data_IF_646553864965
#
_entry.id   IF_646553864965
#
_cell.length_a   1.000
_cell.length_b   1.000
_cell.length_c   1.000
_cell.angle_alpha   90.00
_cell.angle_beta   90.00
_cell.angle_gamma   90.00
#
_symmetry.space_group_name_H-M   'P 1'
#
loop_
_entity.id
_entity.type
_entity.pdbx_description
1 polymer ?
#
# COMPACT_ATOMS: atom_id res chain seq x y z
N UNK A 1 33.50 -3.92 -1.45
CA UNK A 1 32.70 -4.66 -1.46
C UNK A 1 32.41 -4.54 -3.09
N UNK A 2 31.94 -5.61 -3.60
CA UNK A 2 31.93 -5.56 -4.80
C UNK A 2 30.94 -4.53 -5.67
N UNK A 3 31.55 -4.14 -6.66
CA UNK A 3 30.13 -3.02 -7.63
C UNK A 3 30.12 -3.36 -8.94
N UNK A 4 29.19 -4.83 -8.24
CA UNK A 4 28.72 -5.58 -9.64
C UNK A 4 27.68 -4.63 -10.45
N UNK A 5 27.24 -3.61 -9.89
CA UNK A 5 25.75 -3.07 -10.51
C UNK A 5 26.55 -1.79 -11.90
N UNK A 6 27.98 -2.33 -11.55
CA UNK A 6 28.29 -1.35 -12.94
C UNK A 6 28.97 -1.93 -14.43
N UNK A 7 29.37 -3.24 -13.70
CA UNK A 7 29.46 -4.66 -14.80
C UNK A 7 28.07 -5.23 -14.93
N UNK A 8 27.23 -5.35 -14.68
CA UNK A 8 26.26 -5.94 -14.74
C UNK A 8 24.85 -5.39 -14.87
N UNK A 9 24.08 -5.57 -16.01
CA UNK A 9 22.97 -5.35 -16.84
C UNK A 9 21.50 -5.28 -15.71
N UNK A 10 21.05 -5.39 -15.00
CA UNK A 10 19.66 -5.25 -14.60
C UNK A 10 18.34 -5.57 -15.10
N UNK A 11 17.37 -5.80 -15.69
CA UNK A 11 16.36 -5.17 -16.02
C UNK A 11 15.21 -5.42 -15.37
N UNK A 12 14.19 -4.79 -14.83
CA UNK A 12 13.08 -5.02 -14.51
C UNK A 12 11.81 -4.59 -15.44
N UNK A 13 10.57 -5.46 -15.34
CA UNK A 13 9.34 -4.52 -15.33
C UNK A 13 8.70 -3.78 -14.35
N UNK A 14 8.90 -2.48 -15.18
CA UNK A 14 7.93 -1.71 -15.22
C UNK A 14 6.17 -1.49 -15.40
N UNK A 15 5.63 -1.41 -14.25
CA UNK A 15 4.04 -1.48 -14.22
C UNK A 15 3.58 -0.06 -14.47
N UNK A 16 4.20 1.14 -14.87
CA UNK A 16 4.19 2.19 -14.85
C UNK A 16 4.15 2.30 -17.01
N UNK A 17 5.26 1.81 -17.58
CA UNK A 17 5.73 1.69 -18.96
C UNK A 17 4.90 0.51 -19.12
N UNK A 18 4.67 -0.47 -19.12
CA UNK A 18 4.37 -1.78 -19.10
C UNK A 18 5.23 -2.43 -19.75
N UNK A 19 6.84 -2.17 -19.86
CA UNK A 19 7.80 -2.50 -20.11
C UNK A 19 9.36 -3.38 -19.38
N UNK A 20 9.62 -4.06 -20.03
CA UNK A 20 10.87 -4.07 -19.21
C UNK A 20 12.16 -3.59 -19.24
N UNK A 21 12.42 -2.65 -18.38
CA UNK A 21 13.53 -1.28 -18.32
C UNK A 21 14.99 -1.88 -17.71
N UNK A 22 15.93 -1.28 -18.45
CA UNK A 22 17.49 -1.39 -17.58
C UNK A 22 17.15 -0.51 -16.59
N UNK A 23 17.28 -1.09 -15.47
CA UNK A 23 17.63 -0.54 -13.94
C UNK A 23 18.56 0.66 -13.54
N UNK A 24 17.85 1.88 -13.57
CA UNK A 24 18.94 3.06 -13.37
C UNK A 24 18.90 3.89 -12.27
N UNK A 25 19.24 3.98 -11.42
CA UNK A 25 19.39 4.57 -9.95
C UNK A 25 19.26 6.01 -10.05
N UNK A 26 18.27 6.70 -9.47
CA UNK A 26 18.41 8.11 -9.45
C UNK A 26 19.80 8.68 -8.79
N UNK A 27 20.32 8.15 -7.95
CA UNK A 27 21.57 8.65 -7.60
C UNK A 27 22.60 6.81 -7.41
N UNK A 28 23.73 7.21 -8.28
CA UNK A 28 24.34 6.46 -8.58
C UNK A 28 24.69 5.60 -7.35
N UNK A 29 24.68 4.31 -7.14
CA UNK A 29 24.83 3.18 -6.18
C UNK A 29 24.33 3.15 -4.74
N UNK A 30 23.14 4.16 -5.20
CA UNK A 30 22.31 4.10 -4.04
C UNK A 30 20.56 3.95 -4.50
N UNK A 31 19.72 3.40 -3.53
CA UNK A 31 18.68 3.33 -4.15
C UNK A 31 17.21 3.05 -3.34
N UNK A 32 16.46 4.03 -3.25
CA UNK A 32 15.57 4.35 -2.47
C UNK A 32 14.07 2.98 -2.34
N UNK A 33 13.90 2.46 -1.36
CA UNK A 33 12.23 1.03 -2.67
C UNK A 33 11.69 2.02 -1.39
N UNK A 34 10.33 1.82 -1.99
CA UNK A 34 9.06 1.97 -0.60
C UNK A 34 8.18 0.83 -1.27
N UNK A 35 7.58 -0.16 -0.06
CA UNK A 35 6.63 -1.71 -0.42
C UNK A 35 5.76 -0.91 0.62
N UNK A 36 4.17 -1.14 0.33
CA UNK A 36 3.19 -1.10 1.02
C UNK A 36 3.18 -2.59 1.95
N UNK A 37 3.32 -2.24 2.89
CA UNK A 37 3.13 -3.19 4.35
C UNK A 37 1.86 -3.67 4.58
N UNK A 38 1.98 -4.55 5.52
CA UNK A 38 0.34 -5.14 5.83
C UNK A 38 -0.52 -4.06 6.55
N UNK A 39 -1.97 -4.08 6.03
CA UNK A 39 -2.77 -3.67 7.13
C UNK A 39 -3.14 -4.58 8.48
N UNK A 40 -2.90 -4.13 9.91
CA UNK A 40 -2.98 -5.37 10.74
C UNK A 40 -4.10 -5.79 11.61
N UNK A 41 -4.93 -6.08 11.00
CA UNK A 41 -6.51 -6.75 11.52
C UNK A 41 -6.44 -8.17 11.49
N UNK A 42 -6.02 -8.69 11.16
CA UNK A 42 -6.06 -10.24 10.44
C UNK A 42 -4.52 -10.79 10.15
N UNK A 43 -4.55 -12.51 10.69
CA UNK A 43 -3.33 -12.92 10.09
C UNK A 43 -3.24 -13.01 8.98
N UNK A 44 -1.64 -12.28 8.19
CA UNK A 44 -1.35 -12.61 6.62
C UNK A 44 -1.75 -13.75 6.27
N UNK A 45 -2.12 -13.79 5.09
CA UNK A 45 -2.32 -15.46 4.61
C UNK A 45 -1.27 -15.19 3.37
N UNK A 46 -0.56 -16.29 2.94
CA UNK A 46 0.12 -16.36 1.98
C UNK A 46 0.14 -15.35 0.50
N UNK A 47 -0.88 -15.45 0.00
CA UNK A 47 -1.26 -14.07 -1.04
C UNK A 47 -0.30 -13.01 -0.35
N UNK A 48 -0.56 -12.27 0.66
CA UNK A 48 0.09 -11.29 1.76
C UNK A 48 1.75 -11.69 1.60
N UNK A 49 2.31 -12.61 1.86
CA UNK A 49 3.55 -13.55 1.83
C UNK A 49 4.19 -13.59 0.72
N UNK A 50 3.45 -13.57 -0.16
CA UNK A 50 4.09 -13.72 -2.03
C UNK A 50 4.59 -11.90 -2.07
N UNK A 51 4.18 -11.39 -1.64
CA UNK A 51 4.34 -9.72 -2.06
C UNK A 51 5.53 -9.59 -1.08
N UNK A 52 5.80 -9.88 -0.05
CA UNK A 52 7.02 -9.63 0.42
C UNK A 52 8.15 -10.87 0.75
N UNK A 53 7.77 -11.89 -0.11
CA UNK A 53 9.06 -12.78 -0.28
C UNK A 53 9.45 -12.04 -1.75
N UNK A 54 8.78 -11.91 -2.68
CA UNK A 54 9.39 -11.39 -3.85
C UNK A 54 9.89 -9.91 -3.53
N UNK A 55 9.53 -8.45 -3.06
CA UNK A 55 10.73 -8.03 -2.80
C UNK A 55 11.48 -7.59 -2.07
N UNK A 56 11.90 -8.94 -0.86
CA UNK A 56 12.92 -9.63 -0.23
C UNK A 56 13.79 -10.16 -1.36
N UNK A 57 13.49 -10.72 -2.25
CA UNK A 57 14.35 -11.48 -2.99
C UNK A 57 14.76 -9.95 -4.05
N UNK A 58 14.22 -9.25 -4.45
CA UNK A 58 14.45 -7.56 -5.27
C UNK A 58 15.43 -6.96 -4.26
N UNK A 59 15.22 -6.75 -3.19
CA UNK A 59 16.06 -6.43 -2.04
C UNK A 59 17.58 -7.10 -2.20
N UNK A 60 17.46 -8.42 -1.78
CA UNK A 60 18.76 -8.73 -1.71
C UNK A 60 19.03 -8.93 -3.08
N UNK A 61 19.19 -9.32 -4.05
CA UNK A 61 19.85 -9.01 -5.91
C UNK A 61 20.49 -7.75 -5.71
N UNK A 62 19.40 -6.35 -5.19
CA UNK A 62 19.78 -5.39 -5.13
C UNK A 62 21.30 -5.08 -4.21
N UNK A 63 21.34 -5.76 -3.32
CA UNK A 63 22.36 -5.82 -2.25
C UNK A 63 23.46 -6.80 -2.98
N UNK A 64 23.34 -7.49 -3.92
CA UNK A 64 24.47 -8.56 -4.07
C UNK A 64 24.96 -8.25 -5.01
N UNK A 65 24.17 -6.88 -5.98
CA UNK A 65 24.77 -5.98 -7.05
C UNK A 65 25.91 -5.16 -6.18
N UNK A 66 25.69 -5.04 -5.06
CA UNK A 66 26.16 -3.66 -4.58
C UNK A 66 25.91 -2.22 -4.08
N UNK A 67 24.83 -2.51 -4.43
CA UNK A 67 23.87 -1.11 -4.00
C UNK A 67 23.57 -0.84 -2.71
N UNK A 68 23.54 0.41 -2.29
CA UNK A 68 23.16 0.85 -0.86
C UNK A 68 21.57 1.16 -1.05
N UNK A 69 20.86 0.11 -0.62
CA UNK A 69 19.25 0.34 -0.46
C UNK A 69 18.25 0.61 0.78
N UNK A 70 18.01 2.08 0.67
CA UNK A 70 17.07 2.20 1.97
C UNK A 70 16.00 1.70 1.60
N UNK A 71 15.74 0.84 2.22
CA UNK A 71 14.12 -0.15 2.37
C UNK A 71 13.33 0.44 3.09
N UNK A 72 12.23 0.52 2.93
CA UNK A 72 11.53 1.09 3.65
C UNK A 72 9.59 0.53 3.18
N UNK A 73 9.42 -0.25 4.64
CA UNK A 73 7.86 -0.84 4.57
C UNK A 73 7.49 0.08 5.71
N UNK A 74 5.71 0.25 5.48
CA UNK A 74 5.18 0.67 6.47
C UNK A 74 4.37 -0.42 7.07
N UNK A 75 3.65 0.18 7.91
CA UNK A 75 2.52 -0.74 9.16
C UNK A 75 1.32 0.12 8.59
N UNK A 76 0.46 -0.56 8.19
CA UNK A 76 -1.23 0.25 8.33
C UNK A 76 -1.53 -0.07 9.77
N UNK A 77 -1.79 0.83 10.53
CA UNK A 77 -2.28 0.69 11.85
C UNK A 77 -3.54 1.14 12.30
N UNK A 78 -3.66 2.48 11.38
CA UNK A 78 -4.86 3.30 11.13
C UNK A 78 -5.83 2.84 10.47
N UNK A 79 -7.32 2.75 11.11
CA UNK A 79 -8.64 1.64 10.93
C UNK A 79 -9.21 2.00 9.16
N UNK A 80 -9.46 2.94 8.74
CA UNK A 80 -9.98 3.02 7.46
C UNK A 80 -9.70 2.56 6.22
N UNK A 81 -9.60 1.47 5.56
CA UNK A 81 -9.30 0.69 4.54
C UNK A 81 -10.84 1.04 3.32
N UNK A 82 -10.69 1.30 2.21
CA UNK A 82 -11.38 1.34 0.86
C UNK A 82 -11.31 -0.24 0.31
N UNK A 83 -13.04 -0.58 0.67
CA UNK A 83 -13.30 -1.82 0.33
C UNK A 83 -13.30 -1.70 -1.49
N UNK A 84 -13.74 -2.91 -2.16
CA UNK A 84 -13.46 -3.42 -3.36
C UNK A 84 -15.03 -2.44 -3.98
N UNK A 85 -15.55 -1.76 -3.40
CA UNK A 85 -16.59 -0.89 -3.79
C UNK A 85 -17.13 0.70 -3.20
N UNK A 86 -15.32 0.73 -2.59
CA UNK A 86 -14.51 1.82 -2.59
C UNK A 86 -15.20 3.22 -0.89
N UNK A 87 -15.76 2.00 -0.34
CA UNK A 87 -16.08 2.67 0.57
C UNK A 87 -15.22 2.47 1.90
N UNK A 88 -14.98 3.32 2.76
CA UNK A 88 -14.04 3.36 3.60
C UNK A 88 -14.78 2.46 4.85
N UNK A 89 -13.91 1.29 5.11
CA UNK A 89 -14.64 0.53 6.26
C UNK A 89 -13.21 1.01 7.41
N UNK A 90 -14.03 0.35 9.05
CA UNK A 90 -13.03 0.51 10.15
C UNK A 90 -12.70 -0.62 10.28
N UNK A 91 -11.55 -1.48 9.26
CA UNK A 91 -11.19 -2.81 9.40
C UNK A 91 -10.61 -3.38 10.99
N UNK A 92 -9.41 -2.38 11.29
CA UNK A 92 -9.08 -2.69 12.97
C UNK A 92 -10.08 -2.53 13.94
N UNK A 93 -10.81 -1.48 13.98
CA UNK A 93 -11.93 -1.24 14.46
C UNK A 93 -12.83 -2.17 15.17
N UNK A 94 -13.49 -2.90 13.53
CA UNK A 94 -14.01 -3.90 13.53
C UNK A 94 -13.76 -5.20 14.18
N UNK A 95 -12.53 -5.54 13.86
CA UNK A 95 -11.93 -6.76 14.55
C UNK A 95 -11.55 -6.76 16.05
N UNK A 96 -11.49 -5.55 16.26
CA UNK A 96 -11.35 -5.53 17.85
C UNK A 96 -12.39 -5.22 18.59
N UNK A 97 -13.76 -5.14 18.05
CA UNK A 97 -14.72 -5.13 18.59
C UNK A 97 -15.25 -6.98 18.29
N UNK A 98 -15.36 -7.35 17.43
CA UNK A 98 -15.40 -8.92 17.12
C UNK A 98 -14.50 -9.40 18.30
N UNK A 99 -13.07 -9.28 18.32
CA UNK A 99 -12.54 -9.41 19.44
C UNK A 99 -12.37 -9.19 20.97
N UNK A 100 -13.41 -8.34 21.31
CA UNK A 100 -13.45 -7.09 22.83
C UNK A 100 -12.24 -7.02 22.96
N UNK A 101 -11.42 -6.26 21.98
CA UNK A 101 -10.06 -6.02 22.25
C UNK A 101 -10.07 -3.96 21.91
N UNK A 102 -8.97 -3.55 22.38
CA UNK A 102 -9.05 -2.32 21.61
C UNK A 102 -7.97 -1.92 20.34
N UNK A 103 -8.02 -1.24 19.34
CA UNK A 103 -7.28 -1.26 18.32
C UNK A 103 -5.95 -1.54 18.07
N UNK A 104 -5.37 -0.90 18.99
CA UNK A 104 -3.87 -1.25 19.21
C UNK A 104 -3.38 -2.76 19.78
N UNK A 105 -4.40 -3.12 20.36
CA UNK A 105 -4.38 -4.50 21.33
C UNK A 105 -4.06 -5.69 19.73
N UNK A 106 -4.92 -5.32 18.94
CA UNK A 106 -5.26 -6.14 17.72
C UNK A 106 -4.17 -5.77 16.70
N UNK A 107 -3.45 -4.28 16.61
CA UNK A 107 -2.45 -3.90 15.92
C UNK A 107 -1.27 -4.92 15.90
N UNK A 108 -0.86 -5.19 17.47
CA UNK A 108 0.11 -5.34 18.06
C UNK A 108 -0.20 -7.19 17.93
N UNK A 109 -1.06 -7.50 18.09
CA UNK A 109 -0.89 -9.15 18.46
C UNK A 109 -0.38 -9.31 16.82
N UNK A 110 -1.50 -9.04 15.29
CA UNK A 110 -1.28 -9.04 14.42
C UNK A 110 0.36 -8.88 14.16
N UNK A 111 0.66 -7.55 14.32
CA UNK A 111 1.81 -7.49 14.36
C UNK A 111 3.11 -8.41 14.72
N UNK A 112 3.14 -8.93 15.87
CA UNK A 112 3.76 -10.10 16.37
C UNK A 112 4.00 -11.32 15.46
N UNK A 113 2.57 -11.38 15.07
CA UNK A 113 2.68 -12.89 14.08
C UNK A 113 3.14 -12.53 12.62
N UNK A 114 3.15 -11.37 11.85
CA UNK A 114 3.90 -10.74 10.78
C UNK A 114 5.45 -10.97 11.00
N UNK A 115 5.72 -10.24 12.09
CA UNK A 115 7.24 -10.59 12.37
C UNK A 115 7.77 -11.91 12.56
N UNK A 116 7.03 -13.08 13.13
CA UNK A 116 7.41 -14.10 13.40
C UNK A 116 7.06 -15.01 12.32
N UNK A 117 6.43 -14.20 11.44
CA UNK A 117 6.24 -14.86 9.92
C UNK A 117 7.42 -14.66 9.15
N UNK A 118 8.05 -13.00 9.04
CA UNK A 118 9.11 -12.49 8.54
C UNK A 118 10.18 -13.49 8.76
N UNK A 119 10.45 -13.98 10.02
CA UNK A 119 11.71 -15.19 11.04
C UNK A 119 11.20 -15.73 10.17
N UNK A 120 10.50 -16.75 9.79
CA UNK A 120 10.33 -18.07 9.37
C UNK A 120 10.45 -18.10 7.83
N UNK A 121 10.19 -17.13 6.72
CA UNK A 121 10.56 -17.25 5.82
C UNK A 121 11.62 -16.44 5.39
N UNK A 122 12.53 -16.25 6.89
CA UNK A 122 13.82 -15.60 6.62
C UNK A 122 13.80 -14.60 5.51
N UNK A 123 13.22 -13.78 5.57
CA UNK A 123 12.79 -12.34 5.33
C UNK A 123 13.37 -11.12 5.84
N UNK A 124 14.73 -10.61 5.22
CA UNK A 124 15.18 -9.16 5.52
C UNK A 124 14.40 -8.31 6.38
N UNK A 125 14.90 -7.62 7.43
CA UNK A 125 14.36 -6.73 7.48
C UNK A 125 14.43 -5.51 6.96
N UNK A 126 13.39 -4.28 6.64
CA UNK A 126 13.43 -3.03 5.83
C UNK A 126 14.34 -2.32 6.97
N UNK A 127 15.00 -1.11 6.46
CA UNK A 127 15.81 -0.34 7.08
C UNK A 127 15.03 0.53 7.96
N UNK A 128 13.66 0.59 7.75
CA UNK A 128 12.58 1.74 8.33
C UNK A 128 11.17 0.93 7.88
N UNK A 129 10.97 0.68 9.28
CA UNK A 129 9.32 -0.01 8.99
C UNK A 129 8.51 1.26 9.91
N UNK A 130 8.07 2.67 9.54
CA UNK A 130 7.25 3.38 10.28
C UNK A 130 5.64 3.20 9.94
N UNK A 131 5.03 3.66 10.93
CA UNK A 131 3.42 2.85 11.21
C UNK A 131 2.89 4.41 10.63
N UNK A 132 1.31 4.19 9.81
CA UNK A 132 0.33 5.31 10.11
C UNK A 132 0.28 6.45 11.02
N UNK A 133 -0.45 5.83 12.07
CA UNK A 133 -0.37 5.82 13.76
C UNK A 133 0.66 7.31 13.79
N UNK A 134 2.04 6.80 13.53
CA UNK A 134 3.43 7.37 14.35
C UNK A 134 3.53 8.65 13.15
N UNK A 135 2.92 9.16 11.98
CA UNK A 135 3.07 9.95 10.80
C UNK A 135 1.75 10.60 10.67
N UNK A 136 0.43 10.83 11.51
CA UNK A 136 -0.56 11.35 11.47
C UNK A 136 -0.41 12.99 11.03
N UNK A 137 0.82 13.72 11.36
CA UNK A 137 1.23 15.24 11.30
C UNK A 137 1.73 14.93 9.80
N UNK A 138 2.45 14.20 9.61
CA UNK A 138 2.75 14.16 8.25
C UNK A 138 1.50 14.04 7.06
N UNK A 139 0.74 12.99 7.08
CA UNK A 139 -0.33 12.74 6.71
C UNK A 139 -1.34 13.98 6.56
N UNK A 140 -1.07 14.84 7.19
CA UNK A 140 -2.26 16.29 7.58
C UNK A 140 -1.47 17.56 6.63
N UNK A 141 -0.27 17.28 6.90
CA UNK A 141 1.17 18.53 5.97
C UNK A 141 0.45 17.80 4.86
N UNK A 142 0.65 16.97 4.25
CA UNK A 142 0.36 16.60 2.48
C UNK A 142 -0.98 16.79 2.07
N UNK A 143 -1.73 16.62 2.55
CA UNK A 143 -3.89 17.08 2.85
C UNK A 143 -3.57 18.77 2.59
N UNK A 144 -2.80 19.12 3.77
CA UNK A 144 -3.08 20.57 3.33
C UNK A 144 -2.61 21.30 1.59
N UNK A 145 -1.09 20.58 1.63
CA UNK A 145 -0.93 20.86 0.58
C UNK A 145 -1.32 20.64 -0.73
N UNK A 146 -2.00 19.50 -0.64
CA UNK A 146 -3.03 19.32 -1.75
C UNK A 146 -4.14 20.25 -1.87
N UNK A 147 -4.99 20.70 -1.41
CA UNK A 147 -5.28 21.80 -0.48
C UNK A 147 -5.49 23.17 -1.38
N UNK A 148 -4.31 23.28 -0.77
CA UNK A 148 -3.28 24.58 -1.23
C UNK A 148 -3.08 24.69 -2.55
N UNK A 149 -2.83 23.21 -3.48
CA UNK A 149 -2.56 23.12 -4.67
C UNK A 149 -3.84 23.36 -5.47
N UNK A 150 -5.04 23.36 -4.89
CA UNK A 150 -6.31 23.04 -5.21
C UNK A 150 -7.01 22.19 -5.83
N UNK A 151 -6.63 20.88 -5.70
CA UNK A 151 -6.79 19.72 -6.12
C UNK A 151 -7.12 18.89 -4.65
N UNK A 152 -7.95 19.67 -3.88
CA UNK A 152 -8.48 19.09 -2.44
C UNK A 152 -9.46 19.97 -1.97
N UNK A 153 -10.76 19.33 -1.84
CA UNK A 153 -11.99 20.47 -1.17
C UNK A 153 -12.64 19.94 0.08
N UNK A 154 -12.60 20.47 0.84
CA UNK A 154 -13.24 20.21 2.18
C UNK A 154 -15.48 19.97 1.98
N UNK A 155 -15.58 19.38 2.90
CA UNK A 155 -16.94 18.92 2.88
C UNK A 155 -17.56 18.16 4.24
N UNK A 156 -18.36 18.90 4.94
CA UNK A 156 -18.47 18.69 6.12
C UNK A 156 -17.74 17.53 7.40
N UNK A 157 -16.18 18.36 6.84
CA UNK A 157 -15.41 17.70 8.22
C UNK A 157 -14.54 16.95 7.32
N UNK A 158 -15.13 16.14 6.26
CA UNK A 158 -14.50 15.42 5.58
C UNK A 158 -13.55 16.03 4.64
N UNK A 159 -12.13 15.63 3.82
CA UNK A 159 -11.72 16.05 2.85
C UNK A 159 -11.63 15.12 1.88
N UNK A 160 -11.45 15.33 0.27
CA UNK A 160 -11.58 14.72 -0.60
C UNK A 160 -10.69 15.22 -1.64
N UNK A 161 -10.08 14.34 -2.82
CA UNK A 161 -8.82 14.36 -3.76
C UNK A 161 -10.32 14.95 -4.78
N UNK A 162 -9.77 15.53 -5.53
CA UNK A 162 -10.61 16.50 -6.68
C UNK A 162 -10.00 15.94 -8.09
N UNK A 163 -10.41 14.31 -8.39
CA UNK A 163 -9.71 13.95 -9.72
C UNK A 163 -10.05 14.50 -10.58
N UNK A 164 -11.71 15.10 -10.83
CA UNK A 164 -11.79 15.89 -12.03
C UNK A 164 -11.17 16.93 -12.54
N UNK A 165 -10.22 17.91 -11.05
CA UNK A 165 -9.61 19.24 -11.42
C UNK A 165 -8.10 18.61 -10.86
N UNK A 166 -7.52 17.37 -10.81
CA UNK A 166 -6.76 16.98 -11.31
C UNK A 166 -6.01 16.48 -12.87
N UNK A 167 -7.27 16.21 -13.08
CA UNK A 167 -7.22 15.50 -14.63
C UNK A 167 -7.15 16.97 -15.73
N UNK A 168 -7.26 18.23 -15.22
CA UNK A 168 -7.49 19.13 -15.67
C UNK A 168 -5.57 19.47 -15.85
N UNK A 169 -5.01 18.77 -15.34
CA UNK A 169 -3.12 19.27 -15.33
C UNK A 169 -2.46 17.81 -15.66
N UNK A 170 -2.85 16.72 -14.82
CA UNK A 170 -2.43 15.86 -14.84
C UNK A 170 -3.08 14.73 -15.20
N UNK A 171 -3.22 13.09 -15.53
CA UNK A 171 -3.67 12.17 -16.23
C UNK A 171 -3.88 11.35 -14.78
N UNK A 172 -4.72 10.92 -14.36
CA UNK A 172 -5.37 10.25 -13.80
C UNK A 172 -5.44 8.72 -14.30
N UNK A 173 -5.07 7.55 -13.79
CA UNK A 173 -5.07 5.89 -14.38
C UNK A 173 -4.08 6.37 -15.36
N UNK A 174 -2.71 6.81 -15.23
CA UNK A 174 -1.09 6.67 -16.02
C UNK A 174 -0.87 5.34 -15.66
N UNK A 175 -1.11 4.90 -14.14
CA UNK A 175 -0.57 3.51 -13.85
C UNK A 175 -1.21 2.15 -14.31
N UNK A 176 -2.77 2.34 -14.27
CA UNK A 176 -3.94 1.46 -13.81
C UNK A 176 -4.00 1.18 -15.49
N UNK A 177 -3.94 2.37 -16.32
CA UNK A 177 -4.12 2.44 -17.52
C UNK A 177 -5.87 2.62 -17.46
N UNK A 178 -6.55 2.84 -16.39
CA UNK A 178 -8.22 3.08 -16.44
C UNK A 178 -8.73 4.38 -16.95
N UNK A 179 -9.43 4.79 -17.96
CA UNK A 179 -10.10 5.93 -18.51
C UNK A 179 -10.87 6.62 -16.99
N UNK A 180 -10.88 7.65 -16.39
CA UNK A 180 -11.87 8.03 -15.42
C UNK A 180 -13.33 8.22 -16.11
N UNK A 181 -13.83 8.07 -17.31
CA UNK A 181 -14.82 7.91 -17.62
C UNK A 181 -15.20 6.70 -17.69
N UNK A 182 -14.58 5.52 -17.94
CA UNK A 182 -14.90 4.36 -17.38
C UNK A 182 -14.86 3.27 -16.27
N UNK A 183 -14.54 4.10 -15.41
CA UNK A 183 -15.07 3.85 -13.92
C UNK A 183 -16.01 5.30 -13.24
N UNK A 184 -16.85 5.79 -14.56
CA UNK A 184 -18.22 6.39 -14.26
C UNK A 184 -19.03 5.46 -14.70
N UNK A 185 -18.89 4.02 -15.58
CA UNK A 185 -19.95 3.51 -15.98
C UNK A 185 -20.05 2.12 -15.11
N UNK A 186 -19.07 2.13 -14.09
CA UNK A 186 -18.76 1.09 -13.54
C UNK A 186 -19.46 1.34 -11.49
N UNK A 187 -19.59 3.01 -11.62
CA UNK A 187 -19.88 3.40 -10.49
C UNK A 187 -21.24 3.64 -10.35
N UNK A 188 -21.81 3.95 -11.75
CA UNK A 188 -23.04 4.09 -11.79
C UNK A 188 -24.21 3.13 -10.82
N UNK A 189 -23.71 2.04 -10.81
CA UNK A 189 -24.50 1.33 -9.73
C UNK A 189 -24.49 1.32 -8.00
N UNK A 190 -23.51 1.93 -7.68
CA UNK A 190 -22.86 2.64 -6.23
C UNK A 190 -23.51 3.75 -5.47
N UNK A 191 -25.22 3.74 -5.45
CA UNK A 191 -25.61 4.95 -4.41
C UNK A 191 -25.52 5.04 -3.20
N UNK A 192 -24.89 6.72 -3.22
CA UNK A 192 -25.18 7.51 -2.15
C UNK A 192 -23.78 7.54 -1.47
N UNK A 193 -22.74 8.28 -1.95
CA UNK A 193 -21.98 9.04 -1.28
C UNK A 193 -22.12 10.62 -1.70
N UNK A 194 -22.86 11.12 -0.93
CA UNK A 194 -23.42 12.11 -1.11
C UNK A 194 -23.21 13.57 -0.27
N UNK A 195 -20.99 13.16 -0.53
CA UNK A 195 -20.29 14.25 0.17
C UNK A 195 -19.62 14.18 -0.95
N UNK A 196 -19.57 13.00 -2.32
CA UNK A 196 -18.46 13.72 -2.95
C UNK A 196 -18.92 14.24 -4.28
N UNK A 197 -18.24 15.36 -4.71
CA UNK A 197 -18.57 15.80 -6.00
C UNK A 197 -18.12 15.37 -7.30
N UNK A 198 -17.67 14.49 -7.41
CA UNK A 198 -17.51 13.35 -8.50
C UNK A 198 -17.17 11.89 -8.16
N UNK A 199 -17.79 11.10 -8.72
CA UNK A 199 -18.06 9.64 -8.25
C UNK A 199 -16.61 8.44 -7.83
N UNK A 200 -15.25 8.95 -8.94
CA UNK A 200 -13.90 8.68 -8.80
C UNK A 200 -12.98 9.71 -7.69
N UNK A 201 -13.46 10.92 -6.75
CA UNK A 201 -13.12 11.68 -5.54
C UNK A 201 -12.76 10.31 -4.81
N UNK A 202 -11.63 10.54 -3.99
CA UNK A 202 -11.68 9.85 -2.97
C UNK A 202 -11.13 10.29 -2.02
N UNK A 203 -11.46 9.68 -0.23
CA UNK A 203 -11.08 10.06 1.23
C UNK A 203 -9.43 10.74 0.96
N UNK A 204 -9.06 12.00 1.60
CA UNK A 204 -7.88 12.15 2.02
C UNK A 204 -8.05 12.30 3.63
N UNK A 205 -9.20 12.89 4.25
CA UNK A 205 -9.35 12.51 5.51
C UNK A 205 -11.21 12.56 5.81
N UNK A 206 -11.24 11.65 6.64
CA UNK A 206 -12.87 11.50 6.87
C UNK A 206 -12.88 12.01 8.45
N UNK A 207 -13.97 12.32 8.26
CA UNK A 207 -14.91 13.30 9.24
C UNK A 207 -14.66 11.86 10.67
N UNK A 208 -14.97 12.10 11.32
CA UNK A 208 -14.55 10.82 13.20
C UNK A 208 -16.56 10.45 12.79
N UNK A 209 -16.76 9.15 12.95
CA UNK A 209 -17.99 8.83 13.13
C UNK A 209 -18.14 8.67 14.71
N UNK A 210 -19.13 8.70 15.72
CA UNK A 210 -19.14 8.36 16.93
C UNK A 210 -18.30 6.56 17.27
N UNK A 211 -18.76 6.19 16.92
CA UNK A 211 -18.45 4.28 16.65
C UNK A 211 -16.44 4.31 16.63
N UNK A 212 -16.30 5.16 15.60
CA UNK A 212 -14.82 4.94 14.80
C UNK A 212 -13.50 4.68 16.59
N UNK A 213 -12.72 3.55 16.76
CA UNK A 213 -12.41 3.54 17.82
C UNK A 213 -10.89 4.35 17.88
N UNK A 214 -10.65 4.97 16.81
CA UNK A 214 -9.09 5.62 16.71
C UNK A 214 -9.91 7.15 15.37
N UNK A 215 -9.33 8.02 16.18
CA UNK A 215 -9.95 9.52 16.21
C UNK A 215 -8.33 10.23 16.41
N UNK A 216 -8.13 11.39 15.62
CA UNK A 216 -7.09 12.45 15.21
C UNK A 216 -7.68 13.60 15.05
N UNK A 217 -7.05 14.73 15.73
CA UNK A 217 -7.79 16.20 16.00
C UNK A 217 -6.92 16.39 14.07
N UNK A 218 -7.80 17.25 12.86
CA UNK A 218 -6.95 17.79 12.10
C UNK A 218 -7.71 19.36 12.10
N UNK A 219 -7.26 20.22 11.03
CA UNK A 219 -8.01 21.58 10.64
C UNK A 219 -8.89 21.69 10.08
N UNK A 220 -9.48 20.32 9.87
CA UNK A 220 -10.86 20.22 9.14
C UNK A 220 -11.39 19.49 10.72
N UNK A 221 -11.74 19.21 11.36
CA UNK A 221 -12.26 18.86 12.80
C UNK A 221 -11.57 16.91 13.28
N UNK A 222 -12.19 16.38 13.74
CA UNK A 222 -11.72 15.40 14.57
C UNK A 222 -11.91 14.11 13.24
N UNK A 223 -10.85 13.45 13.17
CA UNK A 223 -11.24 12.50 12.05
C UNK A 223 -10.00 11.29 11.73
N UNK A 224 -10.58 10.64 10.47
CA UNK A 224 -9.41 9.80 10.34
C UNK A 224 -8.54 10.06 8.78
N UNK A 225 -7.06 9.72 8.72
CA UNK A 225 -7.12 9.72 7.26
C UNK A 225 -7.51 8.94 5.88
N UNK A 226 -7.08 8.97 4.89
CA UNK A 226 -7.84 8.13 3.94
C UNK A 226 -6.50 7.06 3.56
N UNK A 227 -6.65 5.85 3.13
CA UNK A 227 -5.60 4.80 3.65
C UNK A 227 -4.72 4.94 2.28
N UNK A 228 -5.31 6.30 0.91
CA UNK A 228 -4.08 6.50 0.16
C UNK A 228 -2.79 7.17 1.37
N UNK A 229 -2.85 8.32 1.77
CA UNK A 229 -2.53 9.26 2.52
C UNK A 229 -1.21 8.63 3.04
N UNK A 230 -1.78 7.82 3.92
CA UNK A 230 -0.50 7.21 4.81
C UNK A 230 0.89 6.36 4.04
N UNK A 231 1.02 6.05 2.81
CA UNK A 231 2.00 5.78 2.10
C UNK A 231 2.30 6.94 1.14
N UNK A 232 1.45 7.48 0.89
CA UNK A 232 2.67 8.86 0.52
C UNK A 232 3.00 10.06 1.04
N UNK A 233 2.56 9.97 2.71
CA UNK A 233 3.38 10.32 3.49
C UNK A 233 4.88 10.34 4.11
N UNK A 234 4.62 9.13 3.95
CA UNK A 234 5.75 7.90 4.80
C UNK A 234 6.64 7.90 3.42
N UNK A 235 6.36 7.50 2.68
CA UNK A 235 7.36 7.44 1.07
C UNK A 235 8.10 8.50 1.39
N UNK A 236 7.42 9.78 0.76
CA UNK A 236 8.03 11.30 0.65
C UNK A 236 8.63 11.59 2.18
N UNK A 237 8.99 11.36 3.31
CA UNK A 237 9.47 11.34 4.55
C UNK A 237 10.79 10.65 4.91
N UNK A 238 10.56 9.41 4.19
CA UNK A 238 12.35 8.61 4.19
C UNK A 238 12.83 8.35 2.56
N UNK A 239 12.15 8.92 2.06
CA UNK A 239 12.66 8.52 0.60
C UNK A 239 12.98 9.79 -0.21
N UNK A 240 11.94 10.77 0.17
CA UNK A 240 12.02 11.79 -0.83
C UNK A 240 10.67 12.19 -1.85
N UNK A 241 10.32 13.22 -2.78
CA UNK A 241 9.91 13.27 -3.25
C UNK A 241 9.72 12.39 -4.48
N UNK A 242 11.01 12.18 -4.81
CA UNK A 242 10.84 11.07 -5.87
C UNK A 242 11.90 10.23 -5.82
N UNK A 243 11.86 8.87 -5.74
CA UNK A 243 12.42 7.84 -5.74
C UNK A 243 12.89 6.79 -6.36
N UNK A 244 13.45 5.39 -6.12
CA UNK A 244 13.51 4.71 -7.12
C UNK A 244 12.89 3.43 -7.39
N UNK A 245 11.90 2.94 -6.54
CA UNK A 245 11.11 1.45 -6.13
C UNK A 245 10.42 1.67 -5.24
N UNK A 246 8.49 1.65 -6.22
CA UNK A 246 7.93 1.90 -5.01
C UNK A 246 7.09 0.46 -5.45
N UNK A 247 6.63 -0.23 -4.70
CA UNK A 247 6.27 -1.65 -4.84
C UNK A 247 5.05 -2.37 -3.82
N UNK A 248 3.91 -3.22 -4.37
CA UNK A 248 3.26 -3.90 -3.71
C UNK A 248 2.82 -5.08 -4.44
N UNK A 249 1.77 -5.65 -3.78
CA UNK A 249 0.74 -5.94 -4.57
C UNK A 249 -0.27 -6.02 -5.81
N UNK A 250 -0.54 -6.97 -6.69
CA UNK A 250 -1.12 -6.38 -7.67
C UNK A 250 -2.29 -5.71 -7.75
N UNK A 251 -3.19 -6.14 -6.68
CA UNK A 251 -4.40 -5.59 -6.21
C UNK A 251 -4.21 -4.15 -5.70
N UNK A 252 -2.98 -3.90 -5.52
CA UNK A 252 -2.56 -2.32 -5.14
C UNK A 252 -2.13 -1.04 -5.83
N UNK A 253 -2.10 -1.87 -7.11
CA UNK A 253 -1.65 -0.67 -8.48
C UNK A 253 -3.60 -0.13 -8.86
N UNK A 254 -4.23 -0.31 -8.47
CA UNK A 254 -5.55 0.25 -8.42
C UNK A 254 -6.84 0.01 -6.96
N UNK A 255 -7.31 0.88 -6.53
CA UNK A 255 -6.89 2.28 -6.68
C UNK A 255 -5.70 2.66 -6.21
N UNK A 256 -5.44 2.12 -4.79
CA UNK A 256 -4.13 2.63 -3.79
C UNK A 256 -2.66 3.34 -4.36
N UNK A 257 -2.21 2.85 -5.51
CA UNK A 257 -1.02 3.24 -6.14
C UNK A 257 -1.29 4.52 -7.40
N UNK A 258 -2.11 4.43 -7.45
CA UNK A 258 -2.71 5.74 -8.74
C UNK A 258 -3.33 6.75 -7.68
N UNK A 259 -4.00 6.11 -6.75
CA UNK A 259 -4.04 7.70 -6.01
C UNK A 259 -3.20 8.12 -5.31
N UNK A 260 -1.91 7.35 -4.83
CA UNK A 260 -0.22 7.83 -4.16
C UNK A 260 0.36 8.73 -4.97
N UNK A 261 0.18 8.26 -6.80
CA UNK A 261 0.53 9.15 -7.53
C UNK A 261 -0.22 10.83 -8.09
N UNK A 262 -1.46 10.30 -7.67
CA UNK A 262 -2.22 11.80 -7.71
C UNK A 262 -1.93 12.13 -6.58
N UNK A 263 -2.13 12.14 -5.47
CA UNK A 263 -1.70 12.43 -3.93
C UNK A 263 -0.45 13.22 -4.41
N UNK A 264 0.80 12.31 -4.79
CA UNK A 264 2.27 13.29 -4.55
C UNK A 264 2.43 13.80 -5.76
N UNK A 265 1.78 13.95 -6.68
CA UNK A 265 1.47 15.07 -7.65
C UNK A 265 0.92 16.11 -7.50
N UNK A 266 -0.15 15.96 -6.97
CA UNK A 266 -0.71 17.13 -6.36
C UNK A 266 -0.55 17.68 -5.01
N UNK A 267 0.17 17.26 -4.59
CA UNK A 267 1.12 18.20 -3.48
C UNK A 267 2.55 18.84 -3.61
N UNK A 268 3.15 17.92 -4.70
CA UNK A 268 4.54 18.35 -4.30
C UNK A 268 5.01 18.27 -6.01
N UNK A 269 3.92 18.15 -7.31
CA UNK A 269 3.69 18.21 -8.35
C UNK A 269 4.93 17.13 -9.11
N UNK A 270 4.86 15.86 -8.70
CA UNK A 270 5.73 14.61 -9.43
C UNK A 270 5.37 13.84 -9.02
N UNK A 271 5.71 12.92 -10.31
CA UNK A 271 5.22 11.33 -9.44
C UNK A 271 6.18 10.52 -8.22
N UNK A 272 6.15 9.86 -7.48
CA UNK A 272 7.01 9.27 -6.57
C UNK A 272 7.87 8.95 -6.84
N UNK A 273 7.71 7.62 -7.94
CA UNK A 273 8.79 6.73 -7.87
C UNK A 273 8.93 6.61 -9.21
N UNK A 274 10.69 6.14 -9.51
CA UNK A 274 10.47 6.11 -11.36
C UNK A 274 10.42 4.37 -11.93
N UNK A 275 10.30 3.61 -10.68
CA UNK A 275 9.92 1.99 -11.28
C UNK A 275 8.69 1.90 -10.25
N UNK A 276 7.91 1.38 -10.92
CA UNK A 276 6.54 0.49 -10.15
C UNK A 276 6.53 -0.82 -10.19
N UNK A 277 6.31 -1.49 -9.05
CA UNK A 277 6.67 -3.04 -9.24
C UNK A 277 5.33 -3.32 -8.42
N UNK A 278 4.94 -4.51 -9.14
CA UNK A 278 3.82 -5.24 -8.53
C UNK A 278 3.83 -6.81 -8.79
N UNK A 279 3.74 -7.25 -7.12
CA UNK A 279 4.13 -8.55 -7.13
C UNK A 279 2.16 -9.68 -7.79
N UNK A 280 2.40 -10.23 -8.69
CA UNK A 280 0.83 -11.09 -8.82
C UNK A 280 0.21 -11.61 -7.78
N UNK A 281 -1.27 -11.48 -8.24
CA UNK A 281 -1.95 -12.46 -7.32
C UNK A 281 -1.50 -13.78 -7.09
N UNK A 282 -1.65 -14.69 -6.14
CA UNK A 282 -1.41 -16.00 -6.18
C UNK A 282 -2.94 -16.64 -6.27
N UNK A 283 -3.26 -17.65 -6.98
CA UNK A 283 -4.34 -18.57 -8.01
C UNK A 283 -4.16 -20.19 -6.74
N UNK A 284 -5.22 -20.55 -6.64
CA UNK A 284 -5.55 -21.61 -6.00
C UNK A 284 -6.62 -22.48 -7.24
N UNK A 285 -5.70 -23.29 -7.47
CA UNK A 285 -6.72 -24.39 -8.60
C UNK A 285 -7.26 -23.66 -9.68
N UNK A 286 -6.74 -22.33 -10.30
CA UNK A 286 -7.21 -21.17 -11.27
C UNK A 286 -7.45 -20.38 -10.57
N UNK A 287 -8.07 -20.46 -9.66
CA UNK A 287 -8.82 -19.00 -8.26
C UNK A 287 -7.95 -18.27 -7.79
N UNK A 288 -8.19 -16.96 -8.05
CA UNK A 288 -7.24 -16.14 -7.03
C UNK A 288 -7.81 -16.63 -5.49
N UNK A 289 -6.96 -16.19 -4.75
CA UNK A 289 -6.38 -16.87 -3.65
C UNK A 289 -7.39 -15.65 -2.70
N UNK A 290 -8.92 -16.02 -1.80
CA UNK A 290 -8.97 -14.82 -1.02
C UNK A 290 -10.07 -15.43 0.09
N UNK A 291 -9.82 -14.53 1.09
CA UNK A 291 -11.08 -14.86 2.36
C UNK A 291 -12.40 -15.32 2.10
N UNK A 292 -12.71 -14.73 1.20
CA UNK A 292 -14.10 -14.70 0.86
C UNK A 292 -14.31 -15.65 -0.28
N UNK A 293 -13.42 -16.34 -0.61
CA UNK A 293 -13.63 -17.93 -1.34
C UNK A 293 -13.44 -18.72 -1.09
N UNK A 294 -13.32 -18.24 0.76
CA UNK A 294 -12.48 -19.85 1.41
C UNK A 294 -11.62 -20.45 1.11
N UNK A 295 -10.56 -20.15 0.08
CA UNK A 295 -9.28 -20.76 -0.85
C UNK A 295 -7.93 -20.50 -0.20
N UNK A 296 -8.25 -19.53 1.31
CA UNK A 296 -7.11 -19.21 1.40
C UNK A 296 -6.54 -20.25 2.58
N UNK A 297 -5.06 -19.69 2.69
CA UNK A 297 -4.42 -21.00 3.55
C UNK A 297 -3.47 -19.60 4.32
N UNK A 298 -3.00 -19.90 5.57
CA UNK A 298 -1.64 -19.63 6.23
C UNK A 298 -0.87 -19.95 5.95
N UNK A 299 0.16 -19.16 5.99
CA UNK A 299 1.87 -19.47 5.61
C UNK A 299 2.55 -20.42 6.41
N UNK A 300 1.98 -20.91 7.80
CA UNK A 300 2.27 -20.97 9.01
C UNK A 300 1.69 -22.62 8.90
N UNK A 301 0.79 -22.89 7.90
CA UNK A 301 0.06 -24.08 8.03
C UNK A 301 0.75 -25.03 7.15
N UNK A 302 1.14 -24.16 5.76
CA UNK A 302 2.45 -24.81 4.81
C UNK A 302 3.42 -25.86 5.72
N UNK A 303 4.36 -24.68 6.87
CA UNK A 303 5.27 -25.01 7.24
C UNK A 303 5.14 -26.04 8.04
N UNK A 304 4.17 -26.03 9.08
CA UNK A 304 3.49 -27.05 10.27
C UNK A 304 2.79 -28.28 9.68
N UNK A 305 2.77 -28.70 8.14
CA UNK A 305 2.06 -29.32 7.71
C UNK A 305 0.38 -29.94 8.04
N UNK A 306 -0.70 -28.29 8.69
CA UNK A 306 -1.40 -28.61 9.42
C UNK A 306 -2.75 -28.70 8.02
N UNK A 307 -2.62 -28.08 6.79
CA UNK A 307 -3.30 -27.53 6.06
C UNK A 307 -3.88 -28.46 5.40
N UNK A 308 -5.13 -29.06 4.62
CA UNK A 308 -5.72 -30.26 4.09
C UNK A 308 -4.72 -29.65 2.03
N UNK A 309 -4.78 -28.89 2.36
CA UNK A 309 -4.27 -29.00 0.38
C UNK A 309 -3.12 -29.25 0.65
N UNK A 310 -2.36 -29.66 1.01
CA UNK A 310 -0.63 -30.04 1.33
C UNK A 310 -0.64 -31.24 2.03
N UNK A 311 0.22 -32.29 1.34
CA UNK A 311 0.09 -33.52 2.11
C UNK A 311 1.38 -34.17 2.82
N UNK A 312 1.95 -32.89 2.94
CA UNK A 312 3.30 -33.20 4.13
C UNK A 312 3.74 -31.50 4.29
N UNK A 313 4.33 -31.13 5.81
CA UNK A 313 5.01 -30.21 5.88
C UNK A 313 6.10 -29.65 4.28
N UNK A 314 5.99 -28.31 4.46
CA UNK A 314 7.08 -27.71 3.24
C UNK A 314 8.13 -26.82 3.95
N UNK A 315 9.41 -27.16 3.24
CA UNK A 315 10.74 -25.76 4.34
C UNK A 315 9.73 -24.68 3.56
N UNK A 316 9.77 -23.51 4.27
CA UNK A 316 10.16 -22.09 3.82
C UNK A 316 11.05 -21.73 2.79
N UNK A 317 12.41 -22.36 2.44
CA UNK A 317 13.00 -21.97 1.41
C UNK A 317 12.23 -22.81 -0.39
N UNK A 318 11.39 -24.10 0.06
CA UNK A 318 10.71 -24.19 -0.92
C UNK A 318 9.51 -23.50 -1.39
N UNK A 319 8.82 -22.71 -0.73
CA UNK A 319 7.48 -22.35 -1.06
C UNK A 319 8.21 -20.50 -1.79
N UNK A 320 9.60 -20.59 -0.86
CA UNK A 320 10.00 -19.13 -1.68
C UNK A 320 10.66 -19.26 -2.98
#
# INVERSE_FOLDING_TARGET
MSTLYQNHTLKIYNSLTGTKETFQPITEGNVGMYVCGPTLYSEPHMGNMRTFINFDMIYRYLLVLGYKVKYVRNITDAGHITNSLGEAVDSIGNAARLEQMQSLEIVYKYNVKFQELQRIYNLLPPSIEPTATGHIQEQIEHIEKIIENGFGYVVNGSVYFDVKKYSEKFEYGILSGRKVDELAEETRVLNAQDEKRFFADFALWKKANPEDMQIWRSPWGDGNPGWHIECTAMSTKYLGSHFDIHGGGMDLKFPHHEDEIAQNCGSLGCNPAKYWLHANMLNVNGQKMSKSFGNYFLPKEIVDGTTELFDKPYSPNVIR
#
